data_IF_729416050295
#
_entry.id   IF_729416050295
#
_cell.length_a   1.000
_cell.length_b   1.000
_cell.length_c   1.000
_cell.angle_alpha   90.00
_cell.angle_beta   90.00
_cell.angle_gamma   90.00
#
_symmetry.space_group_name_H-M   'P 1'
#
loop_
_entity.id
_entity.type
_entity.pdbx_description
1 polymer ?
#
# COMPACT_ATOMS: atom_id res chain seq x y z
N UNK A 1 -12.12 1.20 -26.85
CA UNK A 1 -12.42 1.54 -25.28
C UNK A 1 -12.19 -0.09 -24.58
N UNK A 2 -13.63 -0.52 -25.11
CA UNK A 2 -13.09 -2.24 -24.86
C UNK A 2 -11.86 -3.01 -25.26
N UNK A 3 -11.06 -2.90 -26.29
CA UNK A 3 -10.45 -3.58 -27.01
C UNK A 3 -9.01 -3.47 -25.78
N UNK A 4 -9.34 -1.90 -25.51
CA UNK A 4 -7.75 -1.59 -24.39
C UNK A 4 -8.11 -1.75 -22.92
N UNK A 5 -9.65 -2.08 -22.38
CA UNK A 5 -9.75 -2.63 -21.34
C UNK A 5 -9.33 -3.75 -20.88
N UNK A 6 -9.73 -4.89 -22.57
CA UNK A 6 -8.85 -5.90 -22.48
C UNK A 6 -7.88 -6.18 -22.41
N UNK A 7 -7.23 -5.78 -22.67
CA UNK A 7 -5.33 -5.32 -22.45
C UNK A 7 -5.03 -4.92 -21.11
N UNK A 8 -5.78 -4.19 -20.60
CA UNK A 8 -5.31 -4.20 -19.41
C UNK A 8 -6.22 -5.35 -18.11
N UNK A 9 -7.04 -6.00 -18.55
CA UNK A 9 -7.34 -6.85 -17.66
C UNK A 9 -6.22 -7.96 -18.21
N UNK A 10 -6.35 -8.73 -19.10
CA UNK A 10 -4.95 -9.58 -19.52
C UNK A 10 -3.78 -9.18 -18.71
N UNK A 11 -3.29 -8.12 -18.53
CA UNK A 11 -2.10 -7.79 -18.45
C UNK A 11 -2.24 -7.80 -16.57
N UNK A 12 -3.24 -7.57 -15.66
CA UNK A 12 -3.70 -7.18 -14.40
C UNK A 12 -3.95 -8.95 -13.79
N UNK A 13 -4.18 -9.60 -15.01
CA UNK A 13 -4.62 -11.07 -14.62
C UNK A 13 -3.54 -11.64 -14.59
N UNK A 14 -2.18 -11.33 -15.52
CA UNK A 14 -1.10 -11.86 -15.51
C UNK A 14 -0.09 -11.31 -14.57
N UNK A 15 -0.56 -9.94 -13.82
CA UNK A 15 0.20 -9.22 -12.27
C UNK A 15 0.28 -10.67 -11.83
N UNK A 16 -1.53 -10.79 -10.91
CA UNK A 16 -2.19 -11.58 -10.28
C UNK A 16 -1.49 -13.06 -10.18
N UNK A 17 -0.96 -13.61 -11.27
CA UNK A 17 -0.10 -14.68 -11.17
C UNK A 17 1.25 -14.49 -10.82
N UNK A 18 1.57 -13.32 -10.63
CA UNK A 18 3.32 -13.38 -10.58
C UNK A 18 3.11 -13.36 -8.77
N UNK A 19 4.95 -13.94 -8.43
CA UNK A 19 4.69 -13.49 -7.18
C UNK A 19 6.16 -12.78 -7.06
N UNK A 20 6.21 -11.94 -5.38
CA UNK A 20 6.95 -10.88 -5.33
C UNK A 20 8.93 -11.45 -5.59
N UNK A 21 8.83 -12.71 -5.07
CA UNK A 21 9.99 -13.58 -5.50
C UNK A 21 10.48 -13.80 -6.61
N UNK A 22 9.20 -13.64 -7.49
CA UNK A 22 9.80 -13.94 -8.99
C UNK A 22 10.73 -12.95 -9.60
N UNK A 23 10.82 -11.79 -8.76
CA UNK A 23 10.90 -10.33 -9.53
C UNK A 23 12.46 -9.70 -8.53
N UNK A 24 13.48 -9.59 -9.34
CA UNK A 24 14.77 -9.01 -8.69
C UNK A 24 14.48 -7.18 -8.04
N UNK A 25 13.42 -6.36 -8.93
CA UNK A 25 12.90 -4.94 -8.95
C UNK A 25 11.75 -5.11 -8.65
N UNK A 26 11.42 -4.34 -7.86
CA UNK A 26 10.07 -3.48 -7.06
C UNK A 26 10.20 -2.13 -7.99
N UNK A 27 9.21 -1.40 -8.22
CA UNK A 27 8.47 0.13 -8.49
C UNK A 27 8.53 0.96 -7.36
N UNK A 28 9.43 2.02 -7.35
CA UNK A 28 8.93 3.57 -6.73
C UNK A 28 8.14 4.42 -7.20
N UNK A 29 6.77 4.84 -6.57
CA UNK A 29 6.32 6.27 -7.10
C UNK A 29 6.09 6.97 -6.27
N UNK A 30 6.89 8.18 -6.29
CA UNK A 30 6.77 9.78 -5.75
C UNK A 30 6.11 10.91 -6.53
N UNK A 31 4.46 10.40 -6.94
CA UNK A 31 4.15 11.02 -7.75
C UNK A 31 2.77 12.20 -6.74
N UNK A 32 2.85 11.84 -5.65
CA UNK A 32 2.14 12.72 -4.24
C UNK A 32 3.04 13.50 -3.70
N UNK A 33 4.03 13.56 -3.78
CA UNK A 33 5.07 13.99 -2.95
C UNK A 33 5.00 15.57 -2.77
N UNK A 34 4.32 16.28 -3.71
CA UNK A 34 3.87 17.55 -3.89
C UNK A 34 2.98 17.91 -2.70
N UNK A 35 2.42 17.09 -2.04
CA UNK A 35 1.02 17.34 -1.20
C UNK A 35 1.11 16.63 0.16
N UNK A 36 2.20 15.27 -0.12
CA UNK A 36 2.92 14.45 1.01
C UNK A 36 4.54 14.29 0.82
N UNK A 37 4.91 15.37 1.03
CA UNK A 37 6.53 15.08 1.15
C UNK A 37 7.39 14.26 1.41
N UNK A 38 7.33 13.54 2.13
CA UNK A 38 8.18 12.06 2.82
C UNK A 38 6.85 11.34 1.82
N UNK A 39 6.24 10.76 1.49
CA UNK A 39 5.47 9.54 1.27
C UNK A 39 6.13 8.90 -0.46
N UNK A 40 6.33 7.81 -0.20
CA UNK A 40 6.53 7.04 -1.81
C UNK A 40 5.53 5.54 -1.64
N UNK A 41 5.12 5.12 -2.97
CA UNK A 41 4.56 4.05 -2.71
C UNK A 41 5.32 2.96 -3.37
N UNK A 42 5.78 1.90 -2.87
CA UNK A 42 6.65 0.88 -3.35
C UNK A 42 5.55 0.22 -3.86
N UNK A 43 6.14 -0.62 -5.03
CA UNK A 43 4.40 -1.62 -5.86
C UNK A 43 5.43 -2.82 -6.36
N UNK A 44 4.55 -3.59 -5.37
CA UNK A 44 5.41 -5.17 -6.21
C UNK A 44 4.39 -5.58 -7.03
N UNK A 45 4.56 -7.03 -7.85
CA UNK A 45 4.19 -7.54 -8.53
C UNK A 45 2.10 -8.44 -7.15
N UNK A 46 2.43 -8.43 -6.32
CA UNK A 46 1.49 -8.53 -5.22
C UNK A 46 1.05 -7.24 -4.33
N UNK A 47 1.30 -6.22 -4.96
CA UNK A 47 1.15 -5.39 -3.67
C UNK A 47 1.02 -4.21 -5.06
N UNK A 48 -0.08 -3.49 -5.17
CA UNK A 48 -0.09 -1.99 -6.09
C UNK A 48 0.21 -1.10 -5.27
N UNK A 49 0.06 0.27 -6.03
CA UNK A 49 0.15 1.54 -5.14
C UNK A 49 -0.90 1.78 -4.06
N UNK A 50 -0.89 2.68 -3.26
CA UNK A 50 -1.97 2.96 -2.57
C UNK A 50 -3.01 3.25 -2.74
N UNK A 51 -2.98 4.25 -3.45
CA UNK A 51 -4.28 5.07 -4.94
C UNK A 51 -4.77 3.68 -5.56
N UNK A 52 -4.08 2.45 -5.62
CA UNK A 52 -5.02 1.64 -6.45
C UNK A 52 -4.83 1.90 -8.11
N UNK A 53 -3.88 2.80 -8.70
CA UNK A 53 -3.90 2.92 -9.65
C UNK A 53 -2.84 2.32 -10.85
N UNK A 54 -1.56 2.04 -9.96
CA UNK A 54 -0.60 1.57 -10.55
C UNK A 54 0.17 0.56 -10.14
N UNK A 55 -0.19 -0.18 -11.00
CA UNK A 55 0.24 -1.94 -10.60
C UNK A 55 1.91 -1.86 -10.73
N UNK A 56 2.46 -3.21 -10.65
CA UNK A 56 4.35 -3.57 -11.13
C UNK A 56 4.21 -3.56 -12.57
N UNK A 57 3.19 -3.94 -13.38
CA UNK A 57 3.61 -3.78 -14.96
C UNK A 57 3.34 -2.06 -15.18
N UNK A 58 2.64 -1.29 -14.76
CA UNK A 58 2.95 -0.04 -15.02
C UNK A 58 3.82 0.47 -14.66
N UNK A 59 4.55 0.18 -13.42
CA UNK A 59 5.90 0.78 -12.46
C UNK A 59 6.92 0.77 -13.75
N UNK A 60 6.91 -0.74 -14.24
CA UNK A 60 8.03 -1.19 -14.84
C UNK A 60 8.07 -0.32 -16.04
N UNK A 61 6.65 -0.25 -17.24
CA UNK A 61 6.75 0.44 -17.95
C UNK A 61 7.01 1.99 -18.19
N UNK A 62 6.47 2.33 -17.10
CA UNK A 62 6.85 3.95 -16.79
C UNK A 62 8.02 4.09 -16.60
N UNK A 63 8.78 3.41 -15.85
CA UNK A 63 10.27 3.55 -15.50
C UNK A 63 10.94 3.23 -16.60
N UNK A 64 10.74 2.27 -17.39
CA UNK A 64 11.08 2.04 -18.89
C UNK A 64 11.37 3.29 -19.40
N UNK A 65 10.33 3.77 -19.80
CA UNK A 65 9.97 5.22 -20.96
C UNK A 65 10.81 6.47 -20.52
N UNK A 66 11.04 6.32 -18.72
CA UNK A 66 11.27 7.67 -18.30
C UNK A 66 12.08 6.84 -16.88
N UNK A 67 13.69 6.97 -17.06
CA UNK A 67 14.08 6.47 -15.72
C UNK A 67 14.04 7.51 -14.95
N UNK A 68 14.12 8.58 -15.51
CA UNK A 68 14.39 9.83 -14.42
C UNK A 68 13.04 10.50 -13.47
N UNK A 69 12.27 10.13 -14.12
CA UNK A 69 10.68 10.34 -13.89
C UNK A 69 10.39 10.39 -12.26
N UNK A 70 9.13 10.92 -12.04
CA UNK A 70 8.70 10.28 -10.51
C UNK A 70 8.51 9.00 -10.42
N UNK A 71 8.67 7.78 -11.35
CA UNK A 71 8.45 6.17 -10.87
C UNK A 71 9.23 5.76 -11.45
N UNK A 72 10.36 5.12 -10.65
CA UNK A 72 11.39 4.70 -11.21
C UNK A 72 11.54 2.97 -10.55
N UNK A 73 12.58 2.53 -10.86
CA UNK A 73 13.05 1.09 -10.52
C UNK A 73 13.51 1.19 -9.00
N UNK A 74 13.45 -0.12 -8.15
CA UNK A 74 14.28 -0.32 -7.08
C UNK A 74 14.22 -1.84 -6.55
N UNK A 75 15.63 -1.74 -6.94
CA UNK A 75 16.50 -3.43 -6.23
C UNK A 75 16.18 -3.45 -5.07
N UNK A 76 15.70 -5.08 -4.99
CA UNK A 76 15.43 -5.48 -3.92
C UNK A 76 16.49 -5.24 -2.97
N UNK A 77 17.73 -5.31 -2.63
CA UNK A 77 18.89 -6.39 -2.17
C UNK A 77 18.51 -7.46 -1.33
N UNK A 78 19.16 -7.60 -0.21
CA UNK A 78 19.24 -8.17 0.28
C UNK A 78 17.65 -7.93 1.54
N UNK A 79 17.63 -9.34 1.56
CA UNK A 79 16.32 -9.97 2.51
C UNK A 79 16.35 -9.86 3.46
N UNK A 80 15.52 -8.78 4.51
CA UNK A 80 15.70 -8.69 6.24
C UNK A 80 14.54 -9.45 6.50
N UNK A 81 13.86 -9.33 6.42
CA UNK A 81 12.48 -10.28 6.95
C UNK A 81 11.56 -10.41 5.55
N UNK A 82 11.24 -11.80 5.35
CA UNK A 82 10.41 -12.09 4.19
C UNK A 82 8.88 -12.33 4.93
N UNK A 83 9.07 -12.11 6.10
CA UNK A 83 7.48 -12.51 6.30
C UNK A 83 6.46 -11.23 5.91
N UNK A 84 7.54 -9.99 7.01
CA UNK A 84 7.00 -8.56 6.59
C UNK A 84 7.19 -8.04 5.59
N UNK A 85 8.07 -8.78 4.88
CA UNK A 85 8.24 -7.82 3.38
C UNK A 85 9.24 -6.51 3.62
N UNK A 86 10.42 -7.23 4.53
CA UNK A 86 11.50 -6.07 4.60
C UNK A 86 12.30 -6.46 3.62
N UNK A 87 13.16 -5.47 2.99
CA UNK A 87 14.18 -5.26 2.03
C UNK A 87 14.93 -4.62 2.47
N UNK A 88 16.59 -4.90 1.95
CA UNK A 88 17.46 -3.23 2.07
C UNK A 88 17.48 -2.35 1.28
N UNK A 89 17.53 -2.64 -0.05
CA UNK A 89 17.53 -1.96 -1.19
C UNK A 89 16.20 -0.70 -1.13
N UNK A 90 14.75 -1.73 -0.89
CA UNK A 90 13.41 -1.02 -0.32
C UNK A 90 13.83 0.37 0.82
N UNK A 91 14.47 -0.21 1.53
CA UNK A 91 14.48 0.78 2.93
C UNK A 91 16.03 1.95 2.57
N UNK A 92 16.50 1.43 1.60
CA UNK A 92 17.83 2.38 1.43
C UNK A 92 16.98 3.58 0.52
N UNK A 93 15.99 2.88 -0.48
CA UNK A 93 15.49 3.87 -1.52
C UNK A 93 14.15 5.24 -0.50
N UNK A 94 13.64 4.03 0.01
CA UNK A 94 12.60 4.18 1.13
C UNK A 94 13.23 5.88 2.23
N UNK A 95 14.59 5.86 2.25
CA UNK A 95 15.17 6.55 3.58
C UNK A 95 15.50 7.66 2.49
N UNK A 96 16.15 7.94 1.14
CA UNK A 96 16.60 8.66 0.16
C UNK A 96 15.69 9.40 0.10
N UNK A 97 14.25 9.53 -0.53
CA UNK A 97 12.79 9.53 -1.07
C UNK A 97 12.05 10.34 -0.30
N UNK A 98 12.33 9.80 1.27
CA UNK A 98 11.20 10.34 2.39
C UNK A 98 12.40 11.42 2.93
N UNK A 99 13.41 12.15 2.76
CA UNK A 99 14.28 13.20 2.93
C UNK A 99 14.98 12.19 4.23
N UNK A 100 14.83 11.29 4.88
CA UNK A 100 15.61 10.38 6.39
C UNK A 100 14.58 10.69 6.74
N UNK A 101 13.17 10.87 6.69
CA UNK A 101 11.71 10.67 7.49
C UNK A 101 11.68 9.23 7.95
N UNK A 102 11.88 8.68 6.72
CA UNK A 102 11.55 7.09 7.09
C UNK A 102 12.47 6.08 6.75
N UNK A 103 13.00 5.82 7.82
CA UNK A 103 14.13 4.51 7.89
C UNK A 103 13.82 3.10 7.13
N UNK A 104 13.05 2.68 7.23
CA UNK A 104 12.34 1.52 7.12
C UNK A 104 11.24 1.30 6.78
N UNK A 105 10.61 0.15 6.29
CA UNK A 105 9.37 0.00 6.02
C UNK A 105 9.13 -1.83 5.45
N UNK A 106 8.40 -2.11 5.94
CA UNK A 106 7.51 -3.56 6.03
C UNK A 106 6.28 -3.95 5.03
N UNK A 107 6.70 -4.35 3.96
CA UNK A 107 5.38 -3.70 2.83
C UNK A 107 4.51 -4.74 2.76
N UNK A 108 4.35 -6.10 4.30
CA UNK A 108 3.67 -6.97 4.22
C UNK A 108 2.28 -6.75 5.48
N UNK A 109 2.83 -5.62 6.02
CA UNK A 109 2.19 -4.83 7.73
C UNK A 109 1.65 -3.59 7.39
N UNK A 110 0.84 -3.75 8.41
CA UNK A 110 -0.33 -1.96 8.46
C UNK A 110 0.65 -2.05 10.33
N UNK A 111 0.44 -3.20 10.91
CA UNK A 111 0.67 -3.00 12.49
C UNK A 111 1.91 -2.75 12.92
N UNK A 112 3.34 -2.82 12.22
CA UNK A 112 4.71 -2.70 12.41
C UNK A 112 5.15 -1.78 10.98
N UNK A 113 5.92 0.07 11.26
CA UNK A 113 6.58 0.28 9.77
C UNK A 113 5.84 -0.16 8.86
N UNK A 114 4.56 0.35 8.88
CA UNK A 114 3.66 0.25 7.22
C UNK A 114 4.25 1.60 6.81
N UNK A 115 3.69 1.21 5.93
CA UNK A 115 4.16 2.04 4.24
C UNK A 115 2.95 3.45 4.44
N UNK A 116 3.77 4.28 4.17
CA UNK A 116 3.49 5.55 4.64
C UNK A 116 1.90 5.92 3.51
N UNK A 117 1.38 7.07 3.89
CA UNK A 117 -0.26 7.48 2.76
C UNK A 117 0.09 8.86 2.91
N UNK A 118 -0.96 9.32 1.81
CA UNK A 118 -0.47 10.37 1.12
C UNK A 118 -1.86 10.94 1.26
N UNK A 119 -3.02 10.58 1.28
CA UNK A 119 -4.39 10.65 1.62
C UNK A 119 -5.28 10.50 0.82
N UNK A 120 -5.38 10.73 -0.49
CA UNK A 120 -6.04 10.27 -1.40
C UNK A 120 -6.59 8.42 -1.48
N UNK A 121 -7.22 8.24 -0.38
CA UNK A 121 -7.40 6.83 0.41
C UNK A 121 -9.16 6.64 -0.27
N UNK A 122 -9.33 5.68 -0.18
CA UNK A 122 -11.02 5.07 -0.04
C UNK A 122 -11.35 4.76 1.48
N UNK A 123 -10.41 4.39 1.99
CA UNK A 123 -10.52 3.82 3.39
C UNK A 123 -9.07 3.92 4.12
N UNK A 124 -9.02 3.10 5.68
CA UNK A 124 -8.02 3.49 6.05
C UNK A 124 -8.01 2.09 6.86
N UNK A 125 -7.32 1.22 6.84
CA UNK A 125 -7.17 -0.01 8.42
C UNK A 125 -6.65 0.32 9.51
N UNK A 126 -7.28 0.20 10.57
CA UNK A 126 -6.23 0.88 11.97
C UNK A 126 -6.33 -0.48 12.74
N UNK A 127 -5.66 -0.97 13.43
CA UNK A 127 -5.53 -1.41 14.63
C UNK A 127 -6.12 -1.41 16.24
N UNK A 128 -6.89 -2.78 16.43
CA UNK A 128 -7.95 -2.32 17.86
C UNK A 128 -7.05 -3.94 18.28
N UNK A 129 -6.14 -3.34 19.44
CA UNK A 129 -5.56 -3.98 20.05
C UNK A 129 -6.07 -5.04 21.02
N UNK A 130 -7.15 -4.56 21.64
CA UNK A 130 -8.13 -5.61 22.32
C UNK A 130 -7.99 -6.93 21.93
N UNK A 131 -8.06 -6.51 20.81
CA UNK A 131 -8.76 -8.01 19.99
C UNK A 131 -7.74 -8.42 19.07
N UNK A 132 -6.57 -7.95 19.30
CA UNK A 132 -5.39 -8.70 18.56
C UNK A 132 -5.92 -8.24 16.90
N UNK A 133 -6.69 -7.51 16.17
CA UNK A 133 -6.92 -7.69 15.02
C UNK A 133 -7.17 -5.90 14.66
N UNK A 134 -7.98 -6.27 13.62
CA UNK A 134 -7.96 -4.72 12.76
C UNK A 134 -9.26 -4.10 12.32
N UNK A 135 -9.70 -2.92 12.15
CA UNK A 135 -10.62 -2.64 10.98
C UNK A 135 -10.33 -1.61 10.02
N UNK A 136 -11.30 -1.83 9.00
CA UNK A 136 -11.30 -0.68 8.02
C UNK A 136 -12.79 0.11 8.23
N UNK A 137 -12.05 1.40 8.57
CA UNK A 137 -13.46 2.92 7.65
C UNK A 137 -13.52 3.18 6.10
N UNK A 138 -14.51 2.80 5.88
CA UNK A 138 -14.39 4.04 4.53
C UNK A 138 -14.90 5.09 4.69
N UNK A 139 -14.73 5.80 3.81
CA UNK A 139 -14.25 7.43 3.67
C UNK A 139 -15.69 8.37 3.40
N UNK A 140 -16.75 7.72 3.14
CA UNK A 140 -18.35 7.49 3.21
C UNK A 140 -18.92 7.45 4.59
N UNK A 141 -18.05 6.94 5.46
CA UNK A 141 -18.18 6.21 6.74
C UNK A 141 -19.21 7.49 7.65
N UNK A 142 -20.30 7.52 8.46
CA UNK A 142 -20.51 8.72 8.82
C UNK A 142 -20.38 7.73 10.59
N UNK A 143 -19.81 8.64 10.90
CA UNK A 143 -20.41 7.82 12.99
C UNK A 143 -19.21 7.61 13.59
N UNK A 144 -19.10 6.70 14.58
CA UNK A 144 -17.97 6.06 15.55
C UNK A 144 -17.26 4.67 14.84
N UNK A 145 -15.89 4.59 14.43
CA UNK A 145 -15.55 3.09 14.91
C UNK A 145 -15.76 2.75 16.02
N UNK A 146 -15.25 1.16 16.03
CA UNK A 146 -15.27 0.09 17.69
C UNK A 146 -14.40 0.88 18.72
N UNK A 147 -13.38 1.81 17.93
CA UNK A 147 -12.26 2.72 18.79
C UNK A 147 -12.88 3.70 18.73
N UNK A 148 -13.93 4.45 18.44
CA UNK A 148 -14.46 5.92 18.98
C UNK A 148 -13.90 6.82 18.20
N UNK A 149 -12.62 6.21 16.83
CA UNK A 149 -12.52 7.75 16.13
C UNK A 149 -13.38 7.44 14.57
N UNK A 150 -13.78 8.32 13.87
CA UNK A 150 -14.12 8.82 12.57
C UNK A 150 -13.22 8.53 11.87
N UNK A 151 -13.64 8.43 10.47
CA UNK A 151 -12.58 8.33 9.06
C UNK A 151 -11.79 9.65 9.23
N UNK A 152 -12.57 10.89 9.54
CA UNK A 152 -11.48 12.27 9.89
C UNK A 152 -10.00 11.94 10.38
N UNK A 153 -10.70 11.70 11.53
CA UNK A 153 -9.83 11.91 12.62
C UNK A 153 -8.56 10.61 12.47
N UNK A 154 -8.93 9.27 11.86
CA UNK A 154 -8.39 8.26 11.30
C UNK A 154 -7.14 8.72 10.22
N UNK A 155 -7.98 9.45 9.21
CA UNK A 155 -7.36 10.17 7.91
C UNK A 155 -6.43 10.97 8.28
N UNK A 156 -6.63 11.68 9.23
CA UNK A 156 -5.33 12.84 9.61
C UNK A 156 -4.33 12.00 9.92
N UNK A 157 -4.55 10.89 10.96
CA UNK A 157 -3.60 10.69 11.58
C UNK A 157 -2.61 9.79 10.48
N UNK A 158 -3.52 9.37 9.28
CA UNK A 158 -2.08 8.56 8.41
C UNK A 158 -2.11 9.28 7.15
N UNK A 159 -2.40 10.38 6.58
CA UNK A 159 -1.83 11.22 5.83
C UNK A 159 -0.85 11.99 5.64
N UNK A 160 -0.34 12.68 4.74
CA UNK A 160 0.64 13.27 4.88
C UNK A 160 1.83 13.04 4.63
N UNK A 161 2.08 11.54 4.61
CA UNK A 161 3.34 10.99 4.21
C UNK A 161 3.69 10.25 5.07
N UNK A 162 3.13 10.41 6.24
CA UNK A 162 3.83 9.63 7.22
C UNK A 162 3.16 8.51 7.86
N UNK A 163 4.27 7.85 8.48
CA UNK A 163 4.61 6.47 9.04
C UNK A 163 4.01 6.26 10.35
N UNK A 164 3.21 5.72 10.53
CA UNK A 164 1.78 5.47 11.71
C UNK A 164 1.78 4.10 11.95
N UNK A 165 2.42 3.21 12.99
CA UNK A 165 1.91 2.06 12.88
C UNK A 165 0.61 1.72 13.67
N UNK A 166 -0.07 1.01 12.73
CA UNK A 166 -1.08 0.07 13.06
C UNK A 166 -2.33 1.63 12.11
N UNK A 167 -2.15 1.94 11.58
CA UNK A 167 -2.92 3.41 10.81
C UNK A 167 -2.22 2.71 9.21
N UNK A 168 -3.02 2.49 8.11
CA UNK A 168 -2.58 2.87 6.69
C UNK A 168 -3.79 3.51 5.95
N UNK A 169 -3.75 4.30 5.30
CA UNK A 169 -4.72 4.66 4.36
C UNK A 169 -4.41 4.22 2.93
N UNK A 170 -5.53 3.67 2.27
CA UNK A 170 -5.09 2.83 1.26
C UNK A 170 -6.78 2.78 0.43
N UNK A 171 -6.81 2.73 -1.05
CA UNK A 171 -7.27 2.35 -2.00
C UNK A 171 -8.29 1.20 -1.86
N UNK A 172 -9.84 0.69 -2.16
CA UNK A 172 -9.96 -0.50 -2.74
C UNK A 172 -9.50 -1.63 -3.50
N UNK A 173 -8.74 -1.05 -4.68
CA UNK A 173 -7.79 -1.81 -5.32
C UNK A 173 -6.08 -2.69 -4.62
N UNK A 174 -5.74 -1.58 -3.70
CA UNK A 174 -4.71 -1.99 -2.57
C UNK A 174 -5.39 -2.97 -1.63
N UNK A 175 -6.11 -2.94 -1.50
CA UNK A 175 -6.83 -3.88 -0.25
C UNK A 175 -7.29 -5.37 -0.60
N UNK A 176 -7.31 -5.28 -2.34
CA UNK A 176 -7.20 -6.76 -3.19
C UNK A 176 -6.28 -6.91 -3.14
N UNK A 177 -4.96 -6.36 -3.13
CA UNK A 177 -3.90 -6.58 -3.17
C UNK A 177 -3.15 -8.10 -1.93
N UNK A 178 -2.69 -9.16 -2.94
CA UNK A 178 -2.39 -10.55 -1.89
C UNK A 178 -1.51 -10.53 -1.17
N UNK A 179 -0.83 -9.38 -0.98
CA UNK A 179 -0.24 -9.29 0.31
C UNK A 179 0.02 -7.72 0.88
N UNK A 180 -1.85 -7.77 1.11
CA UNK A 180 -2.34 -6.88 2.17
C UNK A 180 -2.47 -7.36 3.31
N UNK A 181 -2.12 -7.28 4.24
CA UNK A 181 -2.22 -7.71 5.87
C UNK A 181 -1.44 -8.91 5.72
N UNK A 182 -0.91 -9.41 4.76
CA UNK A 182 0.06 -10.99 4.93
C UNK A 182 0.50 -11.37 6.40
N UNK A 183 1.13 -10.21 6.75
CA UNK A 183 2.50 -10.29 7.59
C UNK A 183 1.81 -10.45 8.51
N UNK A 184 0.40 -9.41 9.01
CA UNK A 184 -0.79 -9.40 10.18
C UNK A 184 -1.79 -10.21 10.31
N UNK A 185 -1.71 -11.72 9.90
CA UNK A 185 -2.50 -12.64 9.61
C UNK A 185 -3.97 -12.96 8.60
N UNK A 186 -3.70 -11.60 8.09
CA UNK A 186 -4.39 -11.70 6.81
C UNK A 186 -5.98 -11.36 7.19
N UNK A 187 -6.86 -11.43 6.00
CA UNK A 187 -8.49 -10.66 6.27
C UNK A 187 -8.80 -11.97 7.51
N UNK A 188 -8.80 -13.02 7.66
CA UNK A 188 -8.51 -13.72 9.06
C UNK A 188 -8.68 -12.63 10.68
N UNK A 189 -7.95 -11.69 11.17
CA UNK A 189 -8.40 -11.12 11.71
C UNK A 189 -8.90 -9.53 11.33
N UNK A 190 -9.58 -9.60 10.44
CA UNK A 190 -10.35 -8.65 10.19
C UNK A 190 -11.87 -8.54 10.81
N UNK A 191 -11.80 -7.90 12.34
CA UNK A 191 -12.92 -7.85 13.64
C UNK A 191 -13.75 -6.64 13.05
N UNK A 192 -13.76 -5.63 12.53
CA UNK A 192 -14.82 -4.41 12.18
C UNK A 192 -14.55 -4.11 10.52
N UNK A 193 -15.60 -3.80 9.65
CA UNK A 193 -15.64 -3.07 7.93
C UNK A 193 -16.90 -2.57 7.88
N UNK A 194 -16.81 -1.74 7.65
CA UNK A 194 -18.46 -1.25 6.46
C UNK A 194 -18.88 -2.47 5.56
N UNK A 195 -20.30 -2.57 5.62
CA UNK A 195 -20.28 -3.58 4.45
C UNK A 195 -20.00 -3.48 3.35
N UNK A 196 -20.14 -1.89 2.61
CA UNK A 196 -19.75 -1.71 1.17
C UNK A 196 -18.24 -2.32 0.81
N UNK A 197 -17.38 -1.94 1.84
CA UNK A 197 -15.67 -2.05 1.90
C UNK A 197 -15.74 -3.99 1.47
N UNK A 198 -16.36 -4.42 2.42
CA UNK A 198 -16.64 -6.03 2.20
C UNK A 198 -17.20 -6.85 0.89
N UNK A 199 -17.97 -6.14 0.46
CA UNK A 199 -18.49 -6.75 -0.87
C UNK A 199 -17.80 -5.78 -2.04
N UNK A 200 -16.83 -5.16 -1.69
CA UNK A 200 -16.05 -4.42 -3.03
C UNK A 200 -14.87 -4.92 -2.96
N UNK A 201 -14.06 -5.64 -2.02
CA UNK A 201 -12.66 -6.36 -1.51
C UNK A 201 -13.08 -7.97 -1.95
N UNK A 202 -14.34 -8.57 -2.35
CA UNK A 202 -14.43 -9.92 -2.59
C UNK A 202 -13.82 -10.56 -3.51
#
# INVERSE_FOLDING_TARGET
YSKALEIYEARDAKARGMVDDDVDAFYGCQLCQSFAPTHLCVITPQRYANCGAISWFDGKATAKVDPKGPVFEILKGEIIDVKTGEYGGVNQVIQEKSLGEIERVQLYTTFGYPHTSCGCFEGCAFLIPEVDGFGIVHRNFKGDTVNGLNFVTISDLTAGGRQVDGFHGLSIEYMRSQKFLDADGGWGRGVWMPHEIKERIK
#
